data_IF_533295661132
#
_entry.id   IF_533295661132
#
_cell.length_a   1.000
_cell.length_b   1.000
_cell.length_c   1.000
_cell.angle_alpha   90.00
_cell.angle_beta   90.00
_cell.angle_gamma   90.00
#
_symmetry.space_group_name_H-M   'P 1'
#
loop_
_entity.id
_entity.type
_entity.pdbx_description
1 polymer ?
#
# COMPACT_ATOMS: atom_id res chain seq x y z
N UNK A 1 0.43 22.33 -17.64
CA UNK A 1 0.74 22.35 -16.50
C UNK A 1 2.16 22.42 -15.82
N UNK A 2 2.75 23.67 -14.70
CA UNK A 2 3.57 23.76 -14.18
C UNK A 2 4.65 22.56 -13.58
N UNK A 3 5.56 22.17 -13.81
CA UNK A 3 6.03 20.94 -13.20
C UNK A 3 5.52 20.88 -11.54
N UNK A 4 5.99 21.71 -10.92
CA UNK A 4 5.20 22.64 -9.50
C UNK A 4 4.02 22.18 -9.24
N UNK A 5 2.51 21.83 -10.19
CA UNK A 5 1.34 21.98 -9.75
C UNK A 5 0.71 20.54 -9.73
N UNK A 6 0.17 20.25 -8.54
CA UNK A 6 -0.65 19.18 -8.14
C UNK A 6 -0.92 17.97 -9.67
N UNK A 7 -0.41 17.14 -10.23
CA UNK A 7 -1.21 15.98 -10.80
C UNK A 7 -2.61 15.52 -10.49
N UNK A 8 -3.48 16.08 -12.03
CA UNK A 8 -4.60 15.70 -11.36
C UNK A 8 -5.78 15.05 -12.63
N UNK A 9 -6.25 13.87 -11.87
CA UNK A 9 -7.67 13.33 -12.60
C UNK A 9 -8.53 13.93 -12.97
N UNK A 10 -8.60 13.78 -14.60
CA UNK A 10 -9.98 14.97 -14.69
C UNK A 10 -11.21 14.82 -13.59
N UNK A 11 -12.01 15.89 -14.04
CA UNK A 11 -13.14 15.96 -12.94
C UNK A 11 -14.66 14.59 -13.55
N UNK A 12 -14.71 13.85 -12.57
CA UNK A 12 -16.20 12.64 -12.90
C UNK A 12 -15.20 11.61 -13.62
N UNK A 13 -14.28 11.69 -13.33
CA UNK A 13 -13.19 9.81 -13.31
C UNK A 13 -14.30 8.95 -12.39
N UNK A 14 -14.67 8.12 -13.04
CA UNK A 14 -15.11 7.01 -12.48
C UNK A 14 -14.27 5.20 -13.24
N UNK A 15 -14.10 4.57 -11.90
CA UNK A 15 -13.07 3.39 -12.41
C UNK A 15 -13.71 1.92 -12.13
N UNK A 16 -13.76 1.49 -13.32
CA UNK A 16 -14.66 0.21 -13.02
C UNK A 16 -13.29 -1.07 -12.80
N UNK A 17 -13.72 -1.85 -12.16
CA UNK A 17 -13.06 -3.10 -11.59
C UNK A 17 -11.89 -3.18 -12.70
N UNK A 18 -11.88 -3.19 -13.69
CA UNK A 18 -11.44 -4.05 -14.95
C UNK A 18 -9.80 -3.04 -15.21
N UNK A 19 -10.07 -1.26 -14.83
CA UNK A 19 -9.38 -0.34 -14.85
C UNK A 19 -8.19 -0.54 -13.76
N UNK A 20 -8.76 -1.67 -12.32
CA UNK A 20 -7.91 -1.90 -10.99
C UNK A 20 -7.45 -3.16 -11.25
N UNK A 21 -7.39 -3.88 -12.04
CA UNK A 21 -6.67 -5.05 -11.99
C UNK A 21 -6.02 -5.67 -12.97
N UNK A 22 -5.11 -6.32 -12.87
CA UNK A 22 -3.97 -6.83 -13.69
C UNK A 22 -3.39 -7.59 -13.26
N UNK A 23 -2.76 -8.49 -14.46
CA UNK A 23 -2.47 -10.20 -14.89
C UNK A 23 -2.15 -9.84 -15.59
N UNK A 24 -1.19 -11.54 -15.91
CA UNK A 24 -0.60 -11.54 -17.20
C UNK A 24 -1.48 -12.16 -18.49
N UNK A 25 -1.22 -11.54 -19.57
CA UNK A 25 -1.94 -12.25 -21.03
C UNK A 25 -3.38 -11.67 -20.68
N UNK A 26 -3.36 -10.05 -20.49
CA UNK A 26 -4.83 -9.77 -20.40
C UNK A 26 -5.86 -9.88 -21.89
N UNK A 27 -4.67 -9.86 -22.53
CA UNK A 27 -5.23 -10.19 -24.01
C UNK A 27 -5.94 -11.64 -25.09
N UNK A 28 -5.47 -11.96 -23.80
CA UNK A 28 -5.98 -13.64 -23.99
C UNK A 28 -6.41 -14.68 -23.03
N UNK A 29 -6.00 -14.02 -21.89
CA UNK A 29 -6.41 -14.97 -20.39
C UNK A 29 -7.96 -13.83 -20.21
N UNK A 30 -8.50 -14.36 -19.50
CA UNK A 30 -9.89 -13.67 -18.90
C UNK A 30 -9.42 -13.79 -16.91
N UNK A 31 -10.17 -13.18 -16.33
CA UNK A 31 -9.78 -12.55 -15.15
C UNK A 31 -9.84 -14.07 -14.30
N UNK A 32 -10.93 -14.84 -14.82
CA UNK A 32 -11.41 -16.30 -14.01
C UNK A 32 -10.25 -17.13 -14.86
N UNK A 33 -9.83 -17.17 -15.44
CA UNK A 33 -8.35 -18.00 -15.85
C UNK A 33 -7.02 -17.52 -15.32
N UNK A 34 -7.03 -15.85 -14.60
CA UNK A 34 -6.27 -15.27 -13.67
C UNK A 34 -6.15 -16.24 -12.77
N UNK A 35 -7.15 -15.87 -11.40
CA UNK A 35 -7.61 -16.26 -10.53
C UNK A 35 -7.92 -17.63 -10.64
N UNK A 36 -7.97 -18.43 -11.11
CA UNK A 36 -7.79 -20.12 -11.37
C UNK A 36 -6.30 -20.89 -11.13
N UNK A 37 -5.09 -19.78 -11.59
CA UNK A 37 -3.53 -20.45 -11.60
C UNK A 37 -3.03 -19.13 -10.61
N UNK A 38 -3.43 -18.13 -10.29
CA UNK A 38 -2.71 -17.70 -8.99
C UNK A 38 -2.96 -17.84 -7.94
N UNK A 39 -2.00 -17.47 -6.69
CA UNK A 39 -1.72 -18.45 -5.72
C UNK A 39 -1.04 -16.85 -4.62
N UNK A 40 -1.23 -15.92 -5.15
CA UNK A 40 -0.97 -14.67 -4.61
C UNK A 40 -2.08 -13.17 -5.08
N UNK A 41 -2.64 -12.72 -4.03
CA UNK A 41 -3.26 -11.81 -4.07
C UNK A 41 -2.09 -10.41 -3.87
N UNK A 42 -1.88 -9.83 -4.75
CA UNK A 42 -1.37 -7.97 -4.36
C UNK A 42 -1.98 -6.54 -4.34
N UNK A 43 -1.96 -6.39 -3.21
CA UNK A 43 -2.41 -4.88 -3.27
C UNK A 43 -1.79 -3.63 -3.01
N UNK A 44 -1.91 -2.60 -3.70
CA UNK A 44 -1.10 -0.94 -3.60
C UNK A 44 -1.83 -0.39 -2.98
N UNK A 45 -2.60 -0.22 -1.94
CA UNK A 45 -3.52 0.18 -1.25
C UNK A 45 -3.23 2.34 -1.49
N UNK A 46 -2.00 2.50 -1.45
CA UNK A 46 -1.10 3.72 -1.03
C UNK A 46 -0.68 4.18 -2.84
N UNK A 47 -0.62 3.60 -3.80
CA UNK A 47 0.67 3.69 -5.33
C UNK A 47 -0.25 5.19 -5.79
N UNK A 48 -1.89 4.92 -6.06
CA UNK A 48 -2.73 6.49 -6.58
C UNK A 48 -1.83 7.47 -6.26
N UNK A 49 -1.69 8.66 -7.49
CA UNK A 49 -1.30 9.74 -7.03
C UNK A 49 -1.67 10.88 -7.38
N UNK A 50 -2.21 10.80 -8.70
CA UNK A 50 -3.33 11.29 -8.97
C UNK A 50 -4.69 11.98 -8.26
N UNK A 51 -5.08 13.08 -7.87
CA UNK A 51 -5.61 13.89 -6.99
C UNK A 51 -6.90 13.93 -8.12
N UNK A 52 -8.36 13.46 -7.82
CA UNK A 52 -9.87 14.03 -8.10
C UNK A 52 -9.53 15.50 -8.21
N UNK A 53 -9.75 16.31 -9.46
CA UNK A 53 -10.05 17.76 -9.77
C UNK A 53 -10.88 18.03 -8.63
N UNK A 54 -11.83 17.80 -8.61
CA UNK A 54 -12.84 18.26 -7.57
C UNK A 54 -12.30 18.56 -6.38
N UNK A 55 -11.19 17.94 -5.30
CA UNK A 55 -10.66 18.62 -4.54
C UNK A 55 -9.69 19.75 -4.62
N UNK A 56 -9.22 20.07 -6.28
CA UNK A 56 -8.64 20.77 -6.22
C UNK A 56 -8.45 22.32 -5.35
N UNK A 57 -10.13 22.59 -5.16
CA UNK A 57 -9.94 23.92 -4.47
C UNK A 57 -9.76 23.67 -3.17
N UNK A 58 -9.72 22.82 -2.56
CA UNK A 58 -9.33 22.85 -1.21
C UNK A 58 -7.95 22.40 -0.85
N UNK A 59 -7.04 21.92 -2.08
CA UNK A 59 -5.67 22.01 -1.39
C UNK A 59 -4.96 23.29 -1.09
N UNK A 60 -4.17 23.79 -0.30
CA UNK A 60 -3.19 24.15 0.31
C UNK A 60 -2.62 24.51 -0.58
N UNK A 61 -2.68 25.89 -1.13
CA UNK A 61 -2.02 26.84 -2.53
C UNK A 61 -0.18 26.70 -2.21
N UNK A 62 0.38 25.87 -0.94
CA UNK A 62 2.07 25.77 -0.99
C UNK A 62 2.02 24.07 -1.15
N UNK A 63 0.98 23.50 -1.92
CA UNK A 63 0.77 21.87 -1.98
C UNK A 63 1.61 21.58 -3.90
N UNK A 64 2.74 21.17 -3.56
CA UNK A 64 3.36 20.56 -4.52
C UNK A 64 3.19 19.48 -5.33
N UNK A 65 3.76 19.15 -6.76
CA UNK A 65 3.84 17.58 -7.00
C UNK A 65 4.53 17.16 -6.07
N UNK A 66 5.92 17.78 -5.72
CA UNK A 66 6.53 16.36 -4.68
C UNK A 66 5.62 16.22 -3.63
N UNK A 67 5.23 17.58 -3.00
CA UNK A 67 4.91 17.03 -1.66
C UNK A 67 3.42 15.50 -1.91
N UNK A 68 2.70 15.76 -2.78
CA UNK A 68 1.62 14.95 -3.35
C UNK A 68 2.42 13.42 -3.41
N UNK A 69 2.93 13.36 -4.25
CA UNK A 69 3.47 11.68 -4.73
C UNK A 69 4.63 11.40 -3.06
N UNK A 70 5.51 12.33 -2.22
CA UNK A 70 5.85 11.44 -0.92
C UNK A 70 4.92 11.28 -0.08
N UNK A 71 3.28 12.01 -0.41
CA UNK A 71 2.75 11.78 0.41
C UNK A 71 1.90 10.16 0.10
N UNK A 72 2.37 9.44 -0.80
CA UNK A 72 1.77 8.41 -2.14
C UNK A 72 3.03 7.28 -2.06
N UNK A 73 3.07 6.08 -2.01
CA UNK A 73 3.58 5.17 -2.25
C UNK A 73 3.98 4.74 -3.73
N UNK A 74 4.09 5.74 -4.72
CA UNK A 74 3.69 5.82 -5.90
C UNK A 74 4.69 4.89 -6.70
N UNK A 75 5.78 4.54 -5.99
CA UNK A 75 7.17 3.68 -6.69
C UNK A 75 6.50 1.92 -6.64
N UNK A 76 5.64 1.64 -5.85
CA UNK A 76 5.12 0.60 -5.98
C UNK A 76 4.21 0.12 -7.21
N UNK A 77 3.61 0.73 -7.50
CA UNK A 77 2.51 0.48 -9.06
C UNK A 77 3.57 0.06 -10.29
N UNK A 78 4.65 1.05 -10.47
CA UNK A 78 5.24 0.21 -11.71
C UNK A 78 5.96 -0.84 -11.20
N UNK A 79 6.72 -1.29 -10.65
CA UNK A 79 7.25 -2.62 -9.93
C UNK A 79 5.73 -3.90 -10.03
N UNK A 80 4.87 -3.07 -8.91
CA UNK A 80 4.02 -4.43 -9.12
C UNK A 80 3.29 -4.63 -10.54
N UNK A 81 2.89 -3.66 -11.48
CA UNK A 81 2.29 -3.71 -12.65
C UNK A 81 3.18 -4.49 -13.56
N UNK A 82 4.55 -4.12 -13.32
CA UNK A 82 5.71 -5.13 -14.30
C UNK A 82 5.58 -6.56 -13.95
N UNK A 83 5.53 -6.70 -12.27
CA UNK A 83 5.12 -8.54 -12.11
C UNK A 83 4.52 -8.96 -12.50
N UNK A 84 3.11 -8.16 -12.33
CA UNK A 84 1.81 -8.81 -12.49
C UNK A 84 1.89 -9.20 -14.33
N UNK A 85 2.43 -8.60 -14.79
CA UNK A 85 3.03 -8.93 -16.21
C UNK A 85 3.58 -10.27 -16.44
N UNK A 86 4.67 -10.61 -16.24
CA UNK A 86 5.59 -11.43 -15.81
C UNK A 86 5.27 -12.69 -15.31
N UNK A 87 4.90 -12.95 -14.11
CA UNK A 87 4.21 -14.00 -13.32
C UNK A 87 2.66 -14.51 -13.94
N UNK A 88 2.16 -15.16 -14.31
CA UNK A 88 0.93 -15.42 -14.35
C UNK A 88 0.31 -16.00 -13.42
N UNK A 89 1.03 -16.17 -11.91
CA UNK A 89 0.89 -16.74 -10.23
C UNK A 89 0.11 -15.59 -9.86
N UNK A 90 0.66 -14.71 -9.97
CA UNK A 90 -0.08 -13.05 -9.75
C UNK A 90 -1.41 -12.67 -10.05
N UNK A 91 -1.91 -12.18 -9.11
CA UNK A 91 -3.27 -11.09 -9.49
C UNK A 91 -3.07 -9.76 -8.73
N UNK A 92 -2.98 -8.74 -9.47
CA UNK A 92 -2.49 -7.40 -8.58
C UNK A 92 -4.20 -6.45 -9.03
N UNK A 93 -4.15 -5.73 -7.75
CA UNK A 93 -4.91 -4.73 -7.53
C UNK A 93 -4.56 -3.11 -7.25
N UNK A 94 -5.02 -1.96 -7.57
CA UNK A 94 -4.80 -0.93 -7.75
C UNK A 94 -5.17 0.52 -6.85
N UNK A 95 -4.91 0.99 -6.19
CA UNK A 95 -5.79 1.71 -5.72
C UNK A 95 -5.64 3.16 -6.75
N UNK A 96 -7.14 3.77 -7.17
CA UNK A 96 -6.77 4.63 -8.23
C UNK A 96 -6.35 6.18 -7.58
N UNK A 97 -6.58 6.33 -6.80
CA UNK A 97 -6.68 7.67 -5.75
C UNK A 97 -5.01 7.51 -5.20
N UNK A 98 -5.05 8.52 -4.28
CA UNK A 98 -3.94 8.49 -3.39
C UNK A 98 -4.79 8.39 -2.01
N UNK A 99 -3.94 8.04 -0.82
CA UNK A 99 -4.48 7.94 0.70
C UNK A 99 -5.20 9.17 0.90
N UNK A 100 -4.83 10.16 0.39
CA UNK A 100 -5.50 11.94 0.96
C UNK A 100 -6.82 11.98 0.36
N UNK A 101 -7.41 11.06 -0.71
CA UNK A 101 -8.61 10.96 -0.77
C UNK A 101 -9.70 10.55 0.66
N UNK A 102 -8.92 9.03 0.69
CA UNK A 102 -8.92 8.49 2.59
C UNK A 102 -8.29 7.48 2.28
N UNK A 103 -7.24 6.87 3.54
CA UNK A 103 -6.43 5.75 3.18
C UNK A 103 -7.34 4.62 3.59
N UNK A 104 -7.38 3.76 2.79
CA UNK A 104 -8.25 1.98 1.87
C UNK A 104 -7.18 1.66 3.61
N UNK A 105 -6.06 1.82 4.55
CA UNK A 105 -5.53 1.22 4.80
C UNK A 105 -5.55 1.78 6.44
N UNK A 106 -6.76 1.84 7.03
CA UNK A 106 -7.40 2.69 7.97
C UNK A 106 -8.60 1.90 7.52
N UNK A 107 -9.44 1.93 9.03
CA UNK A 107 -11.08 1.88 8.96
C UNK A 107 -11.81 2.46 8.26
N UNK A 108 -12.89 2.44 7.25
CA UNK A 108 -13.99 3.79 7.45
C UNK A 108 -14.30 4.31 8.43
N UNK A 109 -14.20 5.72 8.46
CA UNK A 109 -14.69 6.51 9.91
C UNK A 109 -16.49 6.12 9.19
N UNK A 110 -17.29 6.16 10.24
CA UNK A 110 -18.41 6.37 10.42
C UNK A 110 -19.67 7.33 9.97
N UNK A 111 -18.77 8.17 10.64
CA UNK A 111 -18.91 10.14 10.49
C UNK A 111 -17.35 10.52 9.99
N UNK A 112 -17.67 11.23 8.65
CA UNK A 112 -16.19 11.75 7.99
C UNK A 112 -16.56 12.88 7.94
N UNK A 113 -17.06 13.95 8.58
CA UNK A 113 -17.55 15.11 8.74
C UNK A 113 -17.03 15.28 10.44
N UNK A 114 -17.42 14.45 10.57
CA UNK A 114 -17.13 14.55 12.46
C UNK A 114 -15.31 14.30 12.68
N UNK A 115 -14.26 13.73 12.02
CA UNK A 115 -13.62 13.44 11.94
C UNK A 115 -12.88 14.55 11.23
N UNK A 116 -12.99 14.88 9.93
CA UNK A 116 -12.84 15.56 9.63
C UNK A 116 -12.32 16.95 10.53
N UNK A 117 -13.92 17.30 11.07
CA UNK A 117 -13.39 18.33 12.16
C UNK A 117 -12.57 18.70 13.30
N UNK A 118 -12.79 17.01 13.60
CA UNK A 118 -11.78 17.22 15.27
C UNK A 118 -10.24 17.28 14.37
N UNK A 119 -9.97 16.52 13.46
CA UNK A 119 -8.46 16.19 12.92
C UNK A 119 -7.89 18.29 12.48
N UNK A 120 -8.76 18.92 11.91
CA UNK A 120 -8.50 20.46 11.62
C UNK A 120 -8.21 21.13 12.71
N UNK A 121 -9.46 20.53 14.08
CA UNK A 121 -9.42 21.20 15.72
C UNK A 121 -8.25 20.94 16.08
N UNK A 122 -7.20 19.42 15.77
CA UNK A 122 -6.19 19.06 16.24
C UNK A 122 -4.65 19.53 15.80
N UNK A 123 -4.97 19.63 14.45
CA UNK A 123 -3.62 20.84 13.76
C UNK A 123 -3.57 22.25 13.78
N UNK A 124 -5.02 23.21 14.48
CA UNK A 124 -5.09 24.12 14.58
C UNK A 124 -4.81 24.09 16.11
N UNK A 125 -4.64 23.40 16.75
CA UNK A 125 -3.87 23.73 18.34
C UNK A 125 -2.50 23.27 18.30
N UNK A 126 -2.11 22.30 17.75
CA UNK A 126 -0.56 22.22 17.23
C UNK A 126 -0.10 23.36 16.62
N UNK A 127 -0.98 24.22 15.99
CA UNK A 127 -0.07 25.38 15.18
C UNK A 127 0.59 25.09 13.95
N UNK A 128 0.74 25.72 12.81
CA UNK A 128 1.00 25.56 11.51
C UNK A 128 2.84 24.99 11.58
N UNK A 129 3.00 23.74 11.09
CA UNK A 129 3.98 22.92 10.80
C UNK A 129 4.43 22.28 12.00
N UNK A 130 3.75 22.02 13.03
CA UNK A 130 3.58 21.45 14.24
C UNK A 130 3.04 20.17 14.23
N UNK A 131 3.51 19.31 15.25
CA UNK A 131 3.65 17.60 15.20
C UNK A 131 1.85 17.90 15.68
N UNK A 132 1.23 16.96 14.66
CA UNK A 132 -0.45 17.38 15.23
C UNK A 132 -0.85 15.88 15.79
N UNK A 133 -1.38 15.28 16.67
CA UNK A 133 -1.79 14.00 16.66
C UNK A 133 -3.19 13.76 16.25
N UNK A 134 -3.20 13.15 15.22
CA UNK A 134 -4.42 12.45 14.78
C UNK A 134 -4.51 11.11 14.81
N UNK A 135 -4.00 10.57 15.68
CA UNK A 135 -4.74 9.04 15.94
C UNK A 135 -5.90 9.26 15.95
N UNK A 136 -6.66 7.76 15.23
CA UNK A 136 -8.03 7.89 15.27
C UNK A 136 -8.67 8.65 14.30
N UNK A 137 -8.69 9.88 13.96
CA UNK A 137 -8.97 10.78 12.90
C UNK A 137 -8.21 10.85 11.45
N UNK A 138 -7.28 9.94 11.50
CA UNK A 138 -6.74 10.16 10.29
C UNK A 138 -6.63 9.24 8.95
N UNK A 139 -7.99 9.22 9.33
CA UNK A 139 -8.35 8.50 8.05
C UNK A 139 -8.64 9.66 6.28
N UNK A 140 -8.43 10.88 6.48
CA UNK A 140 -7.81 11.86 5.91
C UNK A 140 -7.10 13.03 6.45
N UNK A 141 -6.47 13.58 6.27
CA UNK A 141 -5.50 14.09 6.60
C UNK A 141 -5.43 15.63 6.44
N UNK A 142 -5.38 16.67 7.17
CA UNK A 142 -5.37 17.91 6.69
C UNK A 142 -3.97 18.82 6.08
N UNK A 143 -3.44 17.90 6.67
CA UNK A 143 -1.66 17.75 6.77
C UNK A 143 -0.91 16.43 6.20
N UNK A 144 0.24 16.67 5.52
CA UNK A 144 1.04 15.42 5.45
C UNK A 144 1.81 14.65 6.61
N UNK A 145 2.56 13.77 6.34
CA UNK A 145 3.29 12.84 7.36
C UNK A 145 4.56 13.89 8.11
N UNK A 146 4.95 14.88 7.68
CA UNK A 146 5.67 15.72 8.02
C UNK A 146 4.88 17.29 8.25
N UNK A 147 3.93 17.20 8.51
CA UNK A 147 2.96 18.54 8.87
C UNK A 147 2.78 19.51 8.29
N UNK A 148 2.91 19.64 6.86
CA UNK A 148 2.73 20.61 5.53
C UNK A 148 1.20 20.65 5.37
N UNK A 149 0.41 22.01 5.42
CA UNK A 149 -0.74 22.27 4.79
C UNK A 149 -0.93 21.23 3.64
N UNK A 150 -1.59 20.02 3.62
CA UNK A 150 -2.19 19.65 2.39
C UNK A 150 -3.85 20.04 2.23
N UNK A 151 -4.73 20.33 3.07
CA UNK A 151 -6.00 21.09 2.99
C UNK A 151 -6.44 22.54 3.46
N UNK A 152 -6.96 23.43 2.65
CA UNK A 152 -7.49 24.50 3.22
C UNK A 152 -8.63 24.36 4.60
N UNK A 153 -8.17 24.90 5.44
CA UNK A 153 -9.10 25.01 6.85
C UNK A 153 -10.13 25.42 6.15
N UNK A 154 -11.49 24.78 6.08
CA UNK A 154 -12.62 25.64 6.13
C UNK A 154 -13.02 27.01 6.87
N UNK A 155 -13.73 28.28 6.05
CA UNK A 155 -13.93 28.92 6.80
C UNK A 155 -15.21 28.87 7.84
N UNK A 156 -15.85 27.78 7.47
CA UNK A 156 -17.23 27.31 8.52
C UNK A 156 -17.71 26.40 7.89
N UNK A 157 -18.57 26.21 9.19
CA UNK A 157 -19.39 24.90 9.19
C UNK A 157 -19.66 24.18 7.55
N UNK A 158 -20.22 25.07 7.05
CA UNK A 158 -21.34 24.90 5.97
C UNK A 158 -19.98 24.22 4.67
N UNK A 159 -18.45 25.26 4.65
CA UNK A 159 -17.73 24.81 3.97
C UNK A 159 -17.14 23.20 4.33
N UNK A 160 -17.36 22.78 5.64
CA UNK A 160 -16.46 21.49 5.87
C UNK A 160 -17.45 20.37 5.33
N UNK A 161 -18.71 21.32 5.93
CA UNK A 161 -19.44 19.82 4.97
C UNK A 161 -19.58 19.50 3.47
N UNK A 162 -19.66 20.90 2.91
CA UNK A 162 -18.79 20.62 1.52
C UNK A 162 -17.44 19.85 0.98
N UNK A 163 -15.94 20.01 1.91
CA UNK A 163 -15.40 18.94 2.15
C UNK A 163 -15.80 17.86 2.32
N UNK A 164 -16.51 17.53 3.14
CA UNK A 164 -16.45 15.95 3.60
C UNK A 164 -17.17 15.27 2.38
N UNK A 165 -18.56 15.85 1.74
CA UNK A 165 -19.21 15.40 0.52
C UNK A 165 -18.47 15.37 -0.75
N UNK A 166 -17.34 15.95 -0.90
CA UNK A 166 -16.39 16.12 -2.10
C UNK A 166 -15.96 14.83 -1.67
N UNK A 167 -15.38 14.31 -0.58
CA UNK A 167 -14.23 13.63 -0.37
C UNK A 167 -15.21 12.10 -0.53
N UNK A 168 -16.67 12.24 -0.04
CA UNK A 168 -16.79 10.98 -0.09
C UNK A 168 -17.60 10.57 -1.43
N UNK A 169 -17.63 11.61 -2.66
CA UNK A 169 -18.39 11.85 -3.68
C UNK A 169 -16.82 10.82 -3.90
N UNK A 170 -15.69 11.82 -4.33
CA UNK A 170 -15.14 10.81 -5.11
C UNK A 170 -14.21 10.07 -4.82
N UNK A 171 -14.39 9.25 -3.42
CA UNK A 171 -14.16 8.30 -2.80
C UNK A 171 -15.34 6.95 -3.28
N UNK A 172 -16.42 6.88 -3.96
CA UNK A 172 -17.33 6.41 -3.84
C UNK A 172 -17.08 5.92 -5.71
N UNK A 173 -16.34 6.98 -6.39
CA UNK A 173 -15.93 6.53 -7.29
C UNK A 173 -15.15 6.16 -8.36
N UNK A 174 -13.65 5.54 -7.15
CA UNK A 174 -12.83 4.60 -7.11
C UNK A 174 -11.99 4.26 -6.48
N UNK A 175 -12.11 5.06 -5.01
CA UNK A 175 -12.10 4.11 -3.47
C UNK A 175 -12.55 2.95 -3.49
N UNK A 176 -13.62 3.40 -3.32
CA UNK A 176 -14.86 2.50 -2.74
C UNK A 176 -14.88 0.95 -3.80
N UNK A 177 -14.68 1.59 -4.90
CA UNK A 177 -14.48 0.64 -5.89
C UNK A 177 -13.16 0.00 -5.94
N UNK A 178 -11.92 0.14 -5.66
CA UNK A 178 -10.75 -0.61 -5.44
C UNK A 178 -10.73 -1.58 -3.77
N UNK A 179 -11.53 -1.23 -2.56
CA UNK A 179 -12.19 -1.79 -1.84
C UNK A 179 -12.97 -3.34 -1.90
N UNK A 180 -13.98 -2.62 -2.98
CA UNK A 180 -15.10 -3.44 -3.25
C UNK A 180 -14.18 -4.41 -3.80
N UNK A 181 -13.77 -4.09 -5.21
CA UNK A 181 -12.65 -5.62 -6.02
C UNK A 181 -11.95 -5.99 -5.14
N UNK A 182 -10.87 -5.40 -4.16
CA UNK A 182 -9.68 -5.89 -3.32
C UNK A 182 -10.65 -7.58 -2.70
N UNK A 183 -11.68 -7.07 -1.71
CA UNK A 183 -12.28 -7.77 -1.20
C UNK A 183 -12.95 -9.20 -2.13
N UNK A 184 -13.66 -8.72 -2.87
CA UNK A 184 -13.97 -9.81 -4.02
C UNK A 184 -13.27 -10.52 -4.41
N UNK A 185 -12.21 -10.37 -4.96
CA UNK A 185 -11.08 -11.37 -5.30
C UNK A 185 -10.73 -11.98 -4.08
N UNK A 186 -10.36 -11.44 -2.97
CA UNK A 186 -9.41 -12.14 -1.74
C UNK A 186 -10.88 -13.09 -1.30
N UNK A 187 -12.03 -13.20 -1.77
CA UNK A 187 -12.65 -14.17 -1.42
C UNK A 187 -12.89 -14.99 -2.61
N UNK A 188 -13.17 -14.82 -3.79
CA UNK A 188 -12.88 -15.81 -4.98
C UNK A 188 -11.99 -16.53 -4.88
N UNK A 189 -10.70 -15.81 -4.66
CA UNK A 189 -9.22 -16.14 -4.35
C UNK A 189 -9.33 -17.73 -3.43
N UNK A 190 -9.86 -17.28 -2.06
CA UNK A 190 -9.70 -18.25 -0.89
C UNK A 190 -11.10 -19.34 -1.86
N UNK A 191 -12.12 -18.80 -2.17
CA UNK A 191 -13.37 -20.23 -2.85
C UNK A 191 -12.47 -21.22 -3.71
N UNK A 192 -11.44 -20.86 -4.80
CA UNK A 192 -10.41 -21.50 -5.90
C UNK A 192 -9.42 -22.07 -4.65
N UNK A 193 -8.92 -21.68 -3.90
CA UNK A 193 -7.91 -22.81 -2.94
C UNK A 193 -8.63 -23.49 -2.86
N UNK A 194 -9.92 -23.97 -1.94
CA UNK A 194 -10.50 -24.96 -1.08
C UNK A 194 -10.87 -25.65 -2.43
N UNK A 195 -11.22 -25.62 -3.42
CA UNK A 195 -11.82 -26.22 -4.84
C UNK A 195 -10.34 -26.87 -5.01
N UNK A 196 -9.19 -26.10 -5.52
CA UNK A 196 -7.87 -26.71 -6.00
C UNK A 196 -7.89 -28.03 -4.59
N UNK A 197 -7.41 -27.56 -3.57
CA UNK A 197 -7.69 -28.55 -2.28
C UNK A 197 -8.23 -29.71 -2.11
N UNK A 198 -9.41 -30.07 -2.65
CA UNK A 198 -10.12 -31.02 -3.09
C UNK A 198 -9.53 -31.99 -4.27
N UNK A 199 -9.27 -31.30 -5.34
CA UNK A 199 -8.51 -32.04 -6.41
C UNK A 199 -7.26 -32.24 -6.48
N UNK A 200 -6.43 -31.65 -5.30
CA UNK A 200 -4.89 -31.87 -5.46
C UNK A 200 -4.83 -32.75 -4.07
N UNK A 201 -4.04 -33.51 -4.27
CA UNK A 201 -2.70 -34.71 -3.39
C UNK A 201 -1.75 -33.81 -2.93
N UNK A 202 -1.37 -32.58 -3.08
CA UNK A 202 -0.68 -32.13 -2.01
C UNK A 202 -1.08 -30.29 -1.63
N UNK A 203 -0.87 -29.71 -0.54
CA UNK A 203 -0.63 -28.51 -0.19
C UNK A 203 -1.55 -27.78 -0.78
N UNK A 204 -2.30 -27.01 -0.81
CA UNK A 204 -2.56 -25.53 -1.30
C UNK A 204 -2.54 -24.35 -0.52
N UNK A 205 -1.71 -23.24 -1.20
CA UNK A 205 -1.42 -22.28 -0.31
C UNK A 205 -2.17 -21.12 -1.25
N UNK A 206 -2.56 -20.09 -0.33
CA UNK A 206 -3.39 -18.44 -1.33
C UNK A 206 -2.51 -17.51 -0.25
N UNK A 207 -2.03 -16.28 -0.61
CA UNK A 207 -1.74 -15.23 0.17
C UNK A 207 -1.89 -14.41 -0.58
N UNK A 208 -2.86 -13.17 0.57
CA UNK A 208 -2.38 -11.26 -0.38
C UNK A 208 -1.54 -10.74 0.76
N UNK A 209 -1.01 -9.90 0.15
CA UNK A 209 0.19 -9.15 -0.08
C UNK A 209 -0.04 -7.95 0.02
N UNK A 210 -0.23 -6.73 1.10
CA UNK A 210 -0.13 -5.14 0.75
C UNK A 210 1.44 -4.50 0.45
N UNK A 211 1.44 -4.18 -0.68
CA UNK A 211 3.00 -3.77 -1.14
C UNK A 211 3.02 -2.22 -0.53
N UNK A 212 4.04 -1.48 -0.11
CA UNK A 212 4.13 -0.30 0.19
C UNK A 212 5.32 -0.30 -0.13
N UNK A 213 5.54 1.59 -0.39
CA UNK A 213 7.06 1.84 0.26
C UNK A 213 7.10 3.03 1.12
N UNK A 214 8.01 3.48 1.87
CA UNK A 214 8.57 4.44 2.21
C UNK A 214 9.82 4.66 2.60
N UNK A 215 10.13 6.41 2.36
CA UNK A 215 11.89 6.87 2.89
C UNK A 215 11.72 6.75 4.56
N UNK A 216 13.69 6.56 4.43
CA UNK A 216 14.19 6.44 6.20
C UNK A 216 14.40 8.04 6.21
N UNK A 217 14.21 9.19 5.15
CA UNK A 217 13.67 10.49 5.09
C UNK A 217 12.35 11.07 5.39
N UNK A 218 12.28 11.81 6.11
CA UNK A 218 11.17 13.07 5.36
C UNK A 218 11.00 14.14 4.90
N UNK A 219 10.60 14.98 4.28
CA UNK A 219 10.13 15.92 3.40
C UNK A 219 10.00 17.44 4.09
N UNK A 220 11.17 18.28 3.53
CA UNK A 220 11.34 19.78 3.89
C UNK A 220 10.61 20.45 3.39
N UNK A 221 10.84 22.02 3.61
CA UNK A 221 9.66 23.09 3.08
C UNK A 221 10.03 22.91 1.71
N UNK A 222 10.69 23.02 1.37
CA UNK A 222 11.25 23.34 -0.34
C UNK A 222 11.57 21.94 -0.87
N UNK A 223 10.95 20.89 -0.53
CA UNK A 223 10.71 19.31 -1.04
C UNK A 223 11.70 18.37 -1.14
N UNK A 224 12.91 18.45 -0.14
CA UNK A 224 13.95 17.55 -0.39
C UNK A 224 13.41 16.84 0.80
N UNK A 225 13.67 15.20 0.45
CA UNK A 225 13.66 14.33 1.09
C UNK A 225 14.73 14.07 2.28
N UNK A 226 15.05 14.99 2.78
CA UNK A 226 16.32 14.49 3.18
C UNK A 226 16.34 14.73 4.73
N UNK A 227 15.16 15.33 5.88
CA UNK A 227 15.45 14.68 7.29
C UNK A 227 15.35 13.28 7.58
N UNK A 228 16.29 12.92 8.26
CA UNK A 228 16.48 11.35 8.22
C UNK A 228 15.34 11.19 10.01
N UNK A 229 15.00 9.74 9.65
CA UNK A 229 14.00 9.59 10.68
C UNK A 229 14.67 8.77 12.03
N UNK A 230 13.58 8.79 12.94
CA UNK A 230 14.77 8.38 14.01
C UNK A 230 14.96 6.63 14.03
N UNK A 231 15.62 6.14 14.49
CA UNK A 231 16.70 4.78 14.32
C UNK A 231 15.30 3.82 14.59
N UNK A 232 14.52 3.94 15.51
CA UNK A 232 13.23 2.91 15.38
C UNK A 232 11.87 3.16 14.51
N UNK A 233 11.82 4.17 13.70
CA UNK A 233 11.18 4.10 12.71
C UNK A 233 12.05 4.10 11.37
N UNK A 234 13.21 3.37 10.90
CA UNK A 234 13.99 3.17 9.83
C UNK A 234 13.23 1.51 9.53
N UNK A 235 13.54 1.60 8.08
CA UNK A 235 13.28 0.43 7.61
C UNK A 235 14.70 -0.34 7.18
N UNK A 236 14.73 -1.53 6.75
CA UNK A 236 15.72 -1.97 6.37
C UNK A 236 16.28 -1.49 5.32
N UNK A 237 17.45 -2.20 4.83
CA UNK A 237 18.06 -1.58 3.36
C UNK A 237 17.09 -2.34 2.38
N UNK A 238 16.45 -2.99 2.39
CA UNK A 238 15.53 -3.47 1.15
C UNK A 238 14.19 -3.88 1.65
N UNK A 239 13.33 -4.36 2.74
CA UNK A 239 11.45 -4.90 2.78
C UNK A 239 11.80 -5.13 4.17
N UNK A 240 10.75 -4.55 4.77
CA UNK A 240 10.34 -5.01 6.13
C UNK A 240 9.15 -6.13 5.71
N UNK A 241 8.85 -7.43 5.82
CA UNK A 241 7.87 -8.15 6.00
C UNK A 241 7.04 -8.14 7.49
N UNK A 242 5.57 -7.87 7.26
CA UNK A 242 5.43 -7.73 8.64
C UNK A 242 3.44 -8.57 8.13
N UNK A 243 3.58 -9.10 9.42
CA UNK A 243 2.39 -10.65 9.59
C UNK A 243 1.67 -10.35 10.98
N UNK A 244 2.17 -8.94 11.29
CA UNK A 244 1.68 -8.39 13.04
C UNK A 244 2.10 -9.56 14.35
N UNK A 245 3.24 -10.29 13.70
CA UNK A 245 3.78 -10.84 14.98
C UNK A 245 5.05 -9.76 15.81
N UNK A 246 6.05 -10.63 16.17
CA UNK A 246 7.16 -9.66 17.32
C UNK A 246 8.51 -9.78 15.51
N UNK A 247 9.64 -9.08 15.93
CA UNK A 247 10.74 -9.32 15.09
C UNK A 247 11.07 -10.68 14.99
N UNK A 248 10.61 -12.18 15.12
CA UNK A 248 10.53 -13.20 14.41
C UNK A 248 9.10 -13.52 13.64
N UNK A 249 8.12 -12.79 13.84
CA UNK A 249 7.25 -12.76 13.26
C UNK A 249 6.39 -13.77 13.95
N UNK A 250 6.64 -13.80 15.15
CA UNK A 250 5.65 -14.95 15.76
C UNK A 250 4.81 -13.73 16.95
N UNK A 251 3.60 -14.27 17.65
CA UNK A 251 2.62 -14.04 18.34
C UNK A 251 3.14 -12.88 19.26
N UNK A 252 2.42 -12.10 19.22
CA UNK A 252 2.79 -11.40 20.15
C UNK A 252 1.74 -10.90 21.57
N UNK A 253 1.95 -11.63 22.39
CA UNK A 253 0.51 -12.38 23.34
C UNK A 253 -0.72 -12.47 22.40
N UNK A 254 -1.46 -11.85 23.17
CA UNK A 254 -3.19 -12.65 22.37
C UNK A 254 -3.23 -11.93 21.30
N UNK A 255 -2.18 -11.13 20.61
CA UNK A 255 -2.43 -10.69 18.99
C UNK A 255 -1.80 -11.48 18.39
N UNK A 256 -3.74 -12.05 17.23
CA UNK A 256 -2.85 -12.98 16.39
C UNK A 256 -2.34 -12.36 14.90
N UNK A 257 -1.21 -13.12 14.62
CA UNK A 257 -0.76 -13.36 13.47
C UNK A 257 -1.53 -13.03 12.32
N UNK A 258 -1.10 -12.74 11.17
CA UNK A 258 -1.93 -12.55 9.72
C UNK A 258 -1.45 -14.03 8.86
N UNK A 259 -0.09 -14.12 9.06
CA UNK A 259 0.53 -15.15 8.10
C UNK A 259 1.48 -16.50 9.97
N UNK A 260 1.29 -17.63 9.24
CA UNK A 260 2.11 -18.70 10.02
C UNK A 260 3.75 -17.88 10.34
N UNK A 261 4.39 -17.69 11.16
CA UNK A 261 5.80 -17.78 11.83
C UNK A 261 6.28 -18.16 10.63
N UNK A 262 6.67 -19.25 10.59
CA UNK A 262 7.20 -19.94 9.58
C UNK A 262 7.08 -19.74 7.85
N UNK A 263 6.16 -19.37 7.93
CA UNK A 263 6.00 -18.87 6.56
C UNK A 263 6.12 -17.44 6.41
N UNK A 264 6.32 -16.50 6.97
CA UNK A 264 6.71 -14.97 6.89
C UNK A 264 8.42 -15.56 6.56
N UNK A 265 8.81 -15.93 8.24
CA UNK A 265 10.52 -16.41 8.19
C UNK A 265 11.10 -17.04 6.55
N UNK A 266 10.54 -17.77 5.86
CA UNK A 266 10.58 -18.71 4.91
C UNK A 266 10.36 -17.23 3.57
N UNK A 267 9.31 -16.63 3.52
CA UNK A 267 9.35 -15.66 2.52
C UNK A 267 10.51 -14.76 2.61
N UNK A 268 10.80 -14.34 3.75
CA UNK A 268 11.90 -13.19 4.39
C UNK A 268 13.20 -13.82 3.81
N UNK A 269 13.64 -15.53 3.85
CA UNK A 269 14.72 -15.74 2.83
C UNK A 269 14.55 -16.08 1.71
N UNK A 270 13.39 -15.76 1.65
CA UNK A 270 13.29 -16.28 -0.35
C UNK A 270 13.43 -14.91 -0.39
N UNK A 271 13.07 -13.52 0.03
CA UNK A 271 13.24 -12.24 -0.38
C UNK A 271 15.05 -11.62 -0.45
N UNK A 272 15.55 -12.21 0.63
CA UNK A 272 17.07 -12.39 0.56
C UNK A 272 17.69 -12.91 -1.04
N UNK A 273 17.56 -14.12 -0.96
CA UNK A 273 17.57 -14.72 -2.41
C UNK A 273 17.48 -14.02 -3.34
N UNK A 274 15.81 -13.89 -3.76
CA UNK A 274 15.73 -13.28 -4.86
C UNK A 274 16.00 -11.51 -5.33
N UNK A 275 16.23 -10.96 -3.78
CA UNK A 275 16.58 -9.59 -4.40
C UNK A 275 18.94 -9.80 -3.84
N UNK A 276 19.32 -10.46 -4.41
CA UNK A 276 20.03 -10.64 -4.15
C UNK A 276 21.60 -10.12 -3.09
N UNK A 277 20.77 -10.38 -1.78
CA UNK A 277 21.30 -9.38 -0.93
C UNK A 277 21.41 -10.79 0.39
N UNK A 278 23.14 -10.36 0.93
CA UNK A 278 23.93 -11.11 1.71
C UNK A 278 23.56 -11.11 2.98
N UNK A 279 23.00 -9.15 3.53
CA UNK A 279 23.16 -9.30 4.85
C UNK A 279 21.55 -9.58 5.40
N UNK A 280 21.61 -10.42 6.43
CA UNK A 280 20.16 -10.77 6.78
C UNK A 280 19.39 -9.73 7.45
N UNK A 281 19.90 -8.53 8.16
CA UNK A 281 19.25 -7.07 8.20
C UNK A 281 18.76 -6.43 6.65
N UNK A 282 18.96 -6.65 5.88
CA UNK A 282 18.34 -5.98 4.55
C UNK A 282 16.95 -6.14 4.50
N UNK A 283 16.39 -7.32 4.70
CA UNK A 283 14.82 -8.32 4.81
C UNK A 283 14.70 -8.34 6.82
N UNK A 284 13.94 -7.78 7.17
CA UNK A 284 13.58 -7.57 8.41
C UNK A 284 12.07 -8.24 8.86
N UNK A 285 11.35 -8.48 9.38
CA UNK A 285 10.03 -8.52 10.01
C UNK A 285 9.83 -7.80 11.21
N UNK A 286 8.42 -7.24 10.74
CA UNK A 286 7.60 -6.40 11.52
C UNK A 286 8.48 -4.94 12.08
N UNK A 287 9.23 -4.60 11.78
CA UNK A 287 10.51 -3.43 11.97
C UNK A 287 10.20 -2.67 10.99
N UNK A 288 9.98 -1.20 11.36
CA UNK A 288 8.96 -0.55 12.03
C UNK A 288 7.51 -1.55 12.28
N UNK A 289 7.43 -1.26 11.09
CA UNK A 289 5.84 -1.81 10.70
C UNK A 289 5.30 -2.96 11.20
N UNK A 290 4.76 -2.84 11.91
CA UNK A 290 3.54 -4.46 12.51
C UNK A 290 2.34 -4.91 11.49
N UNK A 291 2.16 -4.11 10.50
CA UNK A 291 1.17 -4.51 9.28
C UNK A 291 -0.19 -3.68 9.12
N UNK A 292 -0.48 -3.49 7.97
CA UNK A 292 -1.91 -2.97 7.83
C UNK A 292 -3.07 -3.03 7.96
N UNK A 293 -3.74 -2.21 8.02
CA UNK A 293 -5.34 -2.88 7.93
C UNK A 293 -5.93 -3.76 7.12
N UNK A 294 -5.48 -3.83 5.69
CA UNK A 294 -5.60 -4.76 4.65
C UNK A 294 -5.52 -6.20 5.04
N UNK A 295 -4.53 -6.07 6.05
CA UNK A 295 -3.46 -7.49 6.23
C UNK A 295 -4.17 -7.92 7.37
N UNK A 296 -4.82 -6.85 8.40
CA UNK A 296 -5.78 -7.31 9.68
C UNK A 296 -6.57 -7.65 9.52
N UNK A 297 -7.51 -7.10 8.62
CA UNK A 297 -8.92 -7.83 7.62
C UNK A 297 -8.71 -9.15 7.68
N UNK A 298 -8.18 -9.35 6.29
CA UNK A 298 -7.67 -10.48 5.70
C UNK A 298 -7.64 -11.24 6.98
N UNK A 299 -6.49 -11.25 7.34
CA UNK A 299 -5.96 -12.58 8.71
C UNK A 299 -7.15 -12.72 9.50
N UNK A 300 -8.03 -11.66 10.16
CA UNK A 300 -9.04 -12.03 11.05
C UNK A 300 -9.94 -13.13 10.03
N UNK A 301 -10.03 -12.97 8.85
CA UNK A 301 -10.95 -13.41 8.11
C UNK A 301 -10.69 -15.10 7.77
N UNK A 302 -9.26 -15.07 7.80
CA UNK A 302 -8.64 -16.38 7.19
C UNK A 302 -8.55 -17.23 8.22
N UNK A 303 -8.90 -16.65 9.68
CA UNK A 303 -8.75 -17.14 11.42
C UNK A 303 -9.90 -18.29 11.17
N UNK A 304 -10.95 -17.27 11.03
CA UNK A 304 -12.82 -17.74 10.87
C UNK A 304 -12.21 -19.00 9.86
N UNK A 305 -11.75 -19.29 8.51
CA UNK A 305 -11.37 -20.08 7.87
C UNK A 305 -10.67 -21.23 8.37
N UNK A 306 -9.52 -21.25 9.22
CA UNK A 306 -8.61 -21.76 9.77
C UNK A 306 -9.39 -23.37 10.04
N UNK A 307 -10.23 -23.65 11.42
CA UNK A 307 -10.49 -25.28 10.82
C UNK A 307 -11.16 -25.74 9.83
N UNK A 308 -11.57 -25.32 8.86
CA UNK A 308 -12.18 -25.62 7.24
C UNK A 308 -10.59 -25.67 6.30
N UNK A 309 -9.98 -24.69 6.70
CA UNK A 309 -8.61 -24.85 5.94
C UNK A 309 -7.84 -26.11 6.24
N UNK A 310 -7.55 -26.10 7.66
CA UNK A 310 -6.67 -27.04 8.10
C UNK A 310 -7.02 -28.58 7.61
N UNK A 311 -8.72 -28.84 7.64
CA UNK A 311 -9.06 -30.51 7.51
C UNK A 311 -9.20 -30.67 5.68
N UNK A 312 -8.91 -29.74 5.31
CA UNK A 312 -8.84 -29.90 3.51
C UNK A 312 -6.90 -29.53 2.83
N UNK A 313 -6.21 -29.25 3.85
CA UNK A 313 -4.97 -28.89 3.71
C UNK A 313 -4.56 -27.74 2.99
N UNK A 314 -5.35 -26.42 2.92
CA UNK A 314 -5.32 -24.86 2.50
C UNK A 314 -4.67 -24.29 3.73
N UNK A 315 -3.55 -23.66 3.27
CA UNK A 315 -3.17 -22.46 3.87
C UNK A 315 -3.01 -20.84 3.31
N UNK A 316 -3.96 -20.55 4.55
CA UNK A 316 -4.28 -19.14 4.42
C UNK A 316 -3.41 -17.88 4.86
N UNK A 317 -2.70 -16.68 4.15
CA UNK A 317 -1.92 -16.06 5.04
C UNK A 317 -2.22 -14.38 4.05
N UNK A 318 -2.10 -13.47 5.07
CA UNK A 318 -2.09 -12.38 4.78
C UNK A 318 -0.87 -11.15 5.23
N UNK A 319 0.37 -10.88 4.59
CA UNK A 319 1.88 -10.16 4.81
C UNK A 319 1.51 -8.70 3.83
N UNK A 320 2.55 -7.97 5.05
CA UNK A 320 3.06 -6.58 4.08
C UNK A 320 3.80 -6.83 3.91
N UNK A 321 4.61 -5.93 2.66
CA UNK A 321 5.85 -5.53 2.29
C UNK A 321 5.81 -3.83 2.65
N UNK A 322 7.04 -3.55 3.15
CA UNK A 322 7.45 -2.41 3.35
C UNK A 322 8.56 -1.83 2.95
N UNK A 323 8.67 -1.63 1.47
CA UNK A 323 10.38 -1.51 1.00
C UNK A 323 10.58 -0.20 1.13
N UNK A 324 11.88 -0.41 1.14
CA UNK A 324 12.68 0.95 1.26
C UNK A 324 12.60 1.90 0.27
N UNK A 325 11.87 2.95 0.03
CA UNK A 325 12.00 3.84 -1.18
C UNK A 325 13.11 4.21 -2.32
N UNK A 326 13.82 4.70 -1.10
CA UNK A 326 15.17 3.98 -1.73
C UNK A 326 15.87 3.24 -2.29
N UNK A 327 15.37 1.74 -1.70
CA UNK A 327 16.17 0.95 -2.42
C UNK A 327 14.81 0.71 -4.08
N UNK A 328 13.64 1.31 -3.97
CA UNK A 328 12.83 1.11 -5.21
C UNK A 328 13.71 2.37 -6.25
N UNK A 329 13.50 3.35 -5.68
CA UNK A 329 14.09 4.36 -7.07
C UNK A 329 15.82 4.31 -7.11
N UNK A 330 16.62 3.52 -6.01
CA UNK A 330 18.10 3.43 -6.29
C UNK A 330 18.48 4.86 -6.14
N UNK A 331 19.93 4.85 -6.31
CA UNK A 331 20.75 5.91 -6.04
C UNK A 331 20.72 7.98 -6.65
N UNK A 332 20.29 7.66 -7.80
CA UNK A 332 20.17 8.66 -8.80
C UNK A 332 18.83 9.16 -8.41
N UNK A 333 17.96 8.53 -8.54
CA UNK A 333 16.95 9.25 -8.18
C UNK A 333 16.52 9.55 -6.76
N UNK A 334 16.89 8.70 -5.90
CA UNK A 334 17.25 9.22 -4.28
C UNK A 334 17.77 10.24 -4.17
N UNK A 335 19.16 10.23 -4.85
CA UNK A 335 19.64 11.89 -4.65
C UNK A 335 19.24 13.01 -5.41
N UNK A 336 18.81 12.77 -6.31
CA UNK A 336 17.48 14.02 -7.07
C UNK A 336 16.76 14.59 -5.97
N UNK A 337 15.66 13.00 -5.03
CA UNK A 337 14.69 13.43 -3.89
C UNK A 337 15.08 13.98 -2.89
N UNK A 338 16.45 13.67 -2.17
CA UNK A 338 17.02 14.88 -1.35
C UNK A 338 17.52 15.63 -1.42
N UNK A 339 17.69 16.48 -2.68
CA UNK A 339 17.79 18.48 -2.91
C UNK A 339 16.61 18.84 -3.18
N UNK A 340 16.09 19.98 -2.94
CA UNK A 340 15.01 20.77 -2.73
C UNK A 340 14.28 20.63 -4.32
N UNK A 341 13.42 20.56 -3.95
CA UNK A 341 12.72 20.87 -5.80
C UNK A 341 11.25 20.68 -5.54
N UNK A 342 9.95 20.73 -6.49
CA UNK A 342 8.43 20.65 -7.02
C UNK A 342 8.29 19.54 -7.60
N UNK A 343 8.68 18.91 -8.85
CA UNK A 343 8.39 17.55 -9.32
C UNK A 343 8.61 16.70 -8.77
N UNK A 344 8.30 15.11 -9.26
CA UNK A 344 8.65 14.01 -9.34
C UNK A 344 9.50 13.33 -10.05
N UNK A 345 10.51 12.29 -9.70
CA UNK A 345 11.56 11.69 -10.88
C UNK A 345 10.54 10.65 -11.51
N UNK A 346 10.44 10.50 -12.88
CA UNK A 346 10.26 9.05 -13.42
C UNK A 346 11.19 8.24 -13.11
N UNK A 347 10.10 7.04 -12.77
CA UNK A 347 10.37 5.75 -13.03
C UNK A 347 11.61 5.10 -13.94
N UNK A 348 12.42 4.75 -13.45
CA UNK A 348 13.55 3.96 -14.10
C UNK A 348 13.38 2.92 -14.46
N UNK A 349 12.78 2.62 -15.80
CA UNK A 349 12.68 0.85 -16.43
C UNK A 349 13.18 -0.26 -16.24
N UNK A 350 14.31 0.20 -16.44
CA UNK A 350 15.53 -1.21 -16.45
C UNK A 350 15.03 -1.85 -14.59
N UNK A 351 15.14 -0.23 -13.86
CA UNK A 351 15.57 -1.00 -12.44
C UNK A 351 13.79 -1.55 -12.00
N UNK A 352 12.90 -0.90 -13.12
CA UNK A 352 11.47 -1.59 -12.40
C UNK A 352 11.03 -2.93 -12.94
N UNK A 353 12.14 -3.09 -14.26
CA UNK A 353 12.01 -4.47 -14.82
C UNK A 353 13.01 -5.52 -13.55
N UNK A 354 13.89 -4.66 -13.71
CA UNK A 354 14.94 -5.87 -12.52
C UNK A 354 14.34 -6.24 -10.80
N UNK A 355 13.23 -5.49 -10.62
CA UNK A 355 12.86 -5.55 -9.10
C UNK A 355 11.84 -6.13 -9.35
N UNK A 356 10.75 -5.88 -10.36
CA UNK A 356 9.80 -7.46 -10.96
C UNK A 356 10.18 -8.55 -10.71
N UNK A 357 11.28 -8.48 -11.95
CA UNK A 357 11.75 -9.78 -11.73
C UNK A 357 12.45 -10.15 -10.23
N UNK A 358 13.24 -9.86 -9.76
CA UNK A 358 13.73 -10.08 -8.00
C UNK A 358 12.33 -10.31 -7.46
N UNK A 359 11.15 -9.74 -7.41
CA UNK A 359 9.85 -10.13 -6.76
C UNK A 359 9.74 -11.45 -7.15
N UNK A 360 9.30 -11.56 -8.56
CA UNK A 360 9.07 -12.91 -8.99
C UNK A 360 10.07 -13.75 -8.33
N UNK A 361 11.19 -14.06 -8.35
CA UNK A 361 12.07 -15.05 -8.21
C UNK A 361 12.25 -14.94 -6.61
N UNK A 362 12.26 -14.09 -5.64
CA UNK A 362 11.43 -13.81 -4.19
C UNK A 362 10.43 -14.95 -3.68
N UNK A 363 9.32 -14.83 -4.60
CA UNK A 363 7.96 -15.78 -4.86
C UNK A 363 8.21 -17.13 -5.31
N UNK A 364 9.07 -17.04 -6.20
CA UNK A 364 9.62 -18.36 -6.54
C UNK A 364 10.17 -19.34 -5.77
N UNK A 365 11.15 -18.64 -4.75
CA UNK A 365 11.77 -19.26 -3.94
C UNK A 365 10.96 -19.73 -2.77
N UNK A 366 10.11 -18.67 -2.31
CA UNK A 366 8.98 -19.19 -0.90
C UNK A 366 8.28 -20.56 -1.79
N UNK A 367 7.43 -20.33 -2.72
CA UNK A 367 6.67 -21.41 -3.25
C UNK A 367 7.73 -22.67 -3.59
N UNK A 368 8.85 -22.93 -3.82
CA UNK A 368 9.92 -23.77 -3.69
C UNK A 368 10.55 -24.38 -2.97
N UNK A 369 9.91 -24.28 -1.25
CA UNK A 369 10.89 -23.87 0.17
C UNK A 369 10.07 -24.97 0.46
N UNK A 370 9.50 -26.50 -0.40
CA UNK A 370 9.11 -27.61 0.00
C UNK A 370 10.30 -28.62 -0.14
#
# INVERSE_FOLDING_TARGET
MATADPLFLPAGTVFAPDDLIFYADRGRRSLDQALAEADLLVSCPHSGAAIPEELGEFLAPEFTRRLQFDFTDCSTSPVVRRWAEIDPRIVYVENPHPRMVRDPNRARPEDLYATLREAFARVRAAGKGNKADLSGVDAIRPVTFSFYPLLREPADDAGLHRLADTFAEVASRGLDVYERTRDDLIERMVALAFERAEKSTGPVEFTTLSFHDTMNHTTTRDGAVNVERAEADRLPDVVALSNRGDDQGDPRGDNPVSMAPQAVRALAQAHRAGFEVADPTAVMLNQPYLGSHEIITAGARFRELGSRAAAVGVALGAVQAEFRREFLLGPDLTAELMRPGVGWPEPDADRVDMLAHACKASWDGYRNRR
#
